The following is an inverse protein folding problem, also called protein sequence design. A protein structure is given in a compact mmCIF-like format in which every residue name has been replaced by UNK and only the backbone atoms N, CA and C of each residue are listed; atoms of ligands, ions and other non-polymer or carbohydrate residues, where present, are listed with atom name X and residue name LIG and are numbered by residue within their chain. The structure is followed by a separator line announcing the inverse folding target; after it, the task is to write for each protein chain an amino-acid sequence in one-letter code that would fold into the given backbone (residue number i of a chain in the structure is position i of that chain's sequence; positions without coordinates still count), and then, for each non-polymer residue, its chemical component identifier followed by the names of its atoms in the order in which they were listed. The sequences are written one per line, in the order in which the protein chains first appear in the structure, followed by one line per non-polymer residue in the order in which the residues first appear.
data_IF_417988568757
#
_entry.id   IF_417988568757
#
_cell.length_a   1.000
_cell.length_b   1.000
_cell.length_c   1.000
_cell.angle_alpha   90.00
_cell.angle_beta   90.00
_cell.angle_gamma   90.00
#
_symmetry.space_group_name_H-M   'P 1'
#
loop_
_entity.id
_entity.type
_entity.pdbx_description
1 polymer ?
2 non-polymer ?
3 non-polymer ?
4 non-polymer ?
5 non-polymer ?
6 water ?
#
# COMPACT_ATOMS: atom_id res chain seq x y z
N UNK A 2 24.05 -16.82 2.48
CA UNK A 2 23.13 -17.95 2.19
C UNK A 2 22.60 -17.91 0.75
N UNK A 3 21.88 -18.95 0.37
CA UNK A 3 21.28 -19.05 -0.95
C UNK A 3 19.84 -19.56 -0.88
N UNK A 4 19.13 -19.47 -2.01
CA UNK A 4 17.75 -19.91 -2.13
C UNK A 4 17.59 -20.47 -3.51
N UNK A 5 16.91 -21.61 -3.61
CA UNK A 5 16.58 -22.15 -4.91
C UNK A 5 15.08 -22.09 -5.13
N UNK A 6 14.69 -21.70 -6.34
CA UNK A 6 13.28 -21.64 -6.70
C UNK A 6 13.08 -22.17 -8.11
N UNK A 7 12.35 -23.28 -8.23
CA UNK A 7 12.12 -23.95 -9.51
C UNK A 7 13.44 -24.14 -10.30
N UNK A 8 14.46 -24.63 -9.61
CA UNK A 8 15.78 -24.81 -10.17
C UNK A 8 16.72 -23.66 -9.83
N UNK A 9 16.36 -22.48 -10.31
CA UNK A 9 17.21 -21.31 -10.25
C UNK A 9 17.63 -21.00 -8.83
N UNK A 10 18.87 -20.54 -8.70
CA UNK A 10 19.49 -20.37 -7.39
C UNK A 10 19.84 -18.88 -7.27
N UNK A 11 19.69 -18.34 -6.08
CA UNK A 11 19.71 -16.89 -5.88
C UNK A 11 20.46 -16.70 -4.61
N UNK A 12 21.15 -15.56 -4.48
CA UNK A 12 22.00 -15.28 -3.33
C UNK A 12 21.46 -14.12 -2.55
N UNK A 13 21.43 -14.30 -1.25
CA UNK A 13 20.85 -13.32 -0.37
C UNK A 13 21.82 -12.20 -0.18
N UNK A 14 21.40 -10.99 -0.50
CA UNK A 14 22.19 -9.79 -0.17
C UNK A 14 21.85 -9.29 1.19
N UNK A 15 20.57 -9.12 1.44
CA UNK A 15 20.12 -8.77 2.75
C UNK A 15 18.62 -8.98 2.86
N UNK A 16 18.14 -8.78 4.07
CA UNK A 16 16.81 -9.01 4.43
C UNK A 16 16.22 -7.65 4.51
N UNK A 17 15.19 -7.40 3.69
CA UNK A 17 14.63 -6.06 3.59
C UNK A 17 13.31 -5.98 4.30
N UNK A 18 12.83 -7.10 4.80
CA UNK A 18 11.53 -7.08 5.43
C UNK A 18 11.19 -8.32 6.19
N UNK A 19 10.21 -8.21 7.06
CA UNK A 19 9.94 -9.27 7.98
C UNK A 19 8.50 -9.20 8.43
N UNK A 20 8.00 -10.35 8.86
CA UNK A 20 6.61 -10.49 9.30
C UNK A 20 6.43 -11.85 9.89
N UNK A 21 5.26 -12.11 10.48
CA UNK A 21 5.01 -13.33 11.28
C UNK A 21 6.06 -14.42 11.08
N UNK A 22 5.75 -15.35 10.17
CA UNK A 22 6.66 -16.44 9.82
C UNK A 22 7.25 -16.27 8.41
N UNK A 23 7.56 -15.03 8.05
CA UNK A 23 8.03 -14.78 6.71
C UNK A 23 9.06 -13.69 6.71
N UNK A 24 9.81 -13.66 5.64
CA UNK A 24 10.93 -12.75 5.49
C UNK A 24 10.99 -12.41 4.05
N UNK A 25 11.32 -11.15 3.74
CA UNK A 25 11.62 -10.71 2.38
C UNK A 25 13.12 -10.40 2.24
N UNK A 26 13.73 -10.93 1.22
CA UNK A 26 15.14 -10.78 1.01
C UNK A 26 15.38 -10.13 -0.29
N UNK A 27 16.33 -9.22 -0.33
CA UNK A 27 16.92 -8.75 -1.59
C UNK A 27 17.95 -9.76 -2.01
N UNK A 28 17.92 -10.18 -3.26
CA UNK A 28 18.77 -11.23 -3.72
C UNK A 28 19.21 -11.02 -5.15
N UNK A 29 20.16 -11.88 -5.59
CA UNK A 29 20.68 -11.84 -6.93
C UNK A 29 20.62 -13.16 -7.59
N UNK A 30 20.24 -13.15 -8.87
CA UNK A 30 20.26 -14.37 -9.62
C UNK A 30 21.68 -14.61 -10.13
N UNK A 31 21.82 -15.60 -11.00
CA UNK A 31 23.14 -16.04 -11.51
C UNK A 31 23.80 -14.91 -12.36
N UNK A 32 23.01 -14.26 -13.20
CA UNK A 32 23.47 -13.14 -14.04
C UNK A 32 23.56 -11.83 -13.26
N UNK A 33 23.48 -11.92 -11.94
CA UNK A 33 23.59 -10.75 -11.04
C UNK A 33 22.47 -9.69 -11.22
N UNK A 34 21.31 -10.20 -11.63
CA UNK A 34 20.08 -9.42 -11.68
C UNK A 34 19.45 -9.48 -10.32
N UNK A 35 18.88 -8.36 -9.87
CA UNK A 35 18.41 -8.22 -8.52
C UNK A 35 16.90 -8.57 -8.42
N UNK A 36 16.47 -9.16 -7.30
CA UNK A 36 15.04 -9.53 -7.12
C UNK A 36 14.70 -9.50 -5.66
N UNK A 37 13.40 -9.46 -5.35
CA UNK A 37 12.96 -9.58 -3.98
C UNK A 37 12.35 -10.97 -3.85
N UNK A 38 12.78 -11.73 -2.85
CA UNK A 38 12.16 -12.98 -2.61
C UNK A 38 11.46 -12.99 -1.29
N UNK A 39 10.16 -13.34 -1.31
CA UNK A 39 9.44 -13.58 -0.05
C UNK A 39 9.51 -15.06 0.27
N UNK A 40 9.88 -15.37 1.50
CA UNK A 40 9.90 -16.72 2.03
C UNK A 40 8.85 -16.76 3.11
N UNK A 41 7.92 -17.71 3.00
CA UNK A 41 6.91 -17.96 4.05
C UNK A 41 7.14 -19.34 4.62
N UNK A 42 7.33 -19.40 5.92
CA UNK A 42 7.41 -20.69 6.60
C UNK A 42 6.01 -21.14 7.00
N UNK A 43 5.54 -22.20 6.37
CA UNK A 43 4.20 -22.75 6.60
C UNK A 43 4.07 -23.83 7.71
N UNK A 44 5.15 -24.10 8.44
CA UNK A 44 5.17 -25.30 9.28
C UNK A 44 4.07 -25.27 10.33
N UNK A 45 3.87 -24.14 11.01
CA UNK A 45 2.77 -24.07 12.00
C UNK A 45 1.59 -23.20 11.53
N UNK A 46 1.35 -23.18 10.22
CA UNK A 46 0.32 -22.34 9.66
C UNK A 46 -1.01 -23.06 9.74
N UNK A 47 -2.01 -22.35 10.29
CA UNK A 47 -3.42 -22.72 10.23
C UNK A 47 -3.95 -22.57 8.83
N UNK A 48 -5.09 -23.19 8.61
CA UNK A 48 -5.71 -23.26 7.31
C UNK A 48 -6.12 -21.91 6.77
N UNK A 49 -6.36 -20.98 7.67
CA UNK A 49 -6.79 -19.66 7.30
C UNK A 49 -5.63 -18.86 6.69
N UNK A 50 -4.47 -18.92 7.36
CA UNK A 50 -3.19 -18.38 6.91
C UNK A 50 -2.71 -19.03 5.62
N UNK A 51 -2.83 -20.33 5.58
CA UNK A 51 -2.56 -21.07 4.36
C UNK A 51 -3.41 -20.53 3.24
N UNK A 52 -4.69 -20.35 3.51
CA UNK A 52 -5.57 -19.95 2.42
C UNK A 52 -5.32 -18.52 2.05
N UNK A 53 -4.94 -17.68 3.00
CA UNK A 53 -4.75 -16.29 2.69
C UNK A 53 -3.49 -16.15 1.72
N UNK A 54 -2.46 -16.98 1.95
CA UNK A 54 -1.25 -16.99 1.15
C UNK A 54 -1.52 -17.51 -0.22
N UNK A 55 -2.35 -18.54 -0.28
CA UNK A 55 -2.81 -19.06 -1.57
C UNK A 55 -3.62 -18.00 -2.37
N UNK A 56 -4.45 -17.25 -1.67
CA UNK A 56 -5.25 -16.19 -2.31
C UNK A 56 -4.34 -15.02 -2.81
N UNK A 57 -3.39 -14.62 -2.02
CA UNK A 57 -2.39 -13.59 -2.50
C UNK A 57 -1.68 -13.96 -3.75
N UNK A 58 -1.15 -15.18 -3.79
CA UNK A 58 -0.37 -15.61 -4.91
C UNK A 58 -1.23 -15.62 -6.15
N UNK A 59 -2.44 -16.12 -6.00
CA UNK A 59 -3.40 -16.19 -7.12
C UNK A 59 -3.75 -14.82 -7.68
N UNK A 60 -4.14 -13.92 -6.79
CA UNK A 60 -4.39 -12.45 -7.16
C UNK A 60 -3.15 -11.77 -7.73
N UNK A 61 -1.99 -11.99 -7.14
CA UNK A 61 -0.79 -11.40 -7.66
C UNK A 61 -0.57 -11.89 -9.08
N UNK A 62 -0.73 -13.18 -9.26
CA UNK A 62 -0.63 -13.79 -10.58
C UNK A 62 -1.60 -13.17 -11.59
N UNK A 63 -2.88 -13.15 -11.25
CA UNK A 63 -3.88 -12.68 -12.20
C UNK A 63 -3.64 -11.21 -12.55
N UNK A 64 -3.26 -10.42 -11.57
CA UNK A 64 -3.19 -8.96 -11.78
C UNK A 64 -1.97 -8.50 -12.56
N UNK A 65 -1.08 -9.43 -12.92
CA UNK A 65 0.15 -9.11 -13.60
C UNK A 65 -0.20 -8.28 -14.86
N UNK A 66 -1.07 -8.87 -15.65
CA UNK A 66 -1.39 -8.31 -16.92
C UNK A 66 -2.07 -6.96 -16.82
N UNK A 67 -2.89 -6.74 -15.79
CA UNK A 67 -3.82 -5.60 -15.78
C UNK A 67 -3.16 -4.28 -15.43
N UNK A 68 -2.11 -4.28 -14.62
CA UNK A 68 -1.30 -3.06 -14.43
C UNK A 68 0.16 -3.34 -14.14
N UNK A 69 1.01 -2.47 -14.67
CA UNK A 69 2.44 -2.47 -14.32
C UNK A 69 2.66 -1.55 -13.10
N UNK A 70 1.60 -1.16 -12.42
CA UNK A 70 1.70 -0.45 -11.14
C UNK A 70 1.44 -1.47 -9.97
N UNK A 71 1.54 -2.73 -10.28
CA UNK A 71 1.49 -3.78 -9.32
C UNK A 71 2.82 -4.53 -9.46
N UNK A 72 3.43 -4.80 -8.33
CA UNK A 72 4.67 -5.53 -8.26
C UNK A 72 4.63 -6.77 -9.15
N UNK A 73 5.77 -7.02 -9.80
CA UNK A 73 5.92 -8.10 -10.75
C UNK A 73 6.26 -9.42 -10.02
N UNK A 74 5.61 -10.48 -10.42
CA UNK A 74 5.83 -11.78 -9.91
C UNK A 74 6.41 -12.57 -11.02
N UNK A 75 7.65 -13.04 -10.85
CA UNK A 75 8.34 -13.75 -11.89
C UNK A 75 8.20 -15.26 -11.72
N UNK A 76 8.18 -15.73 -10.49
CA UNK A 76 8.17 -17.16 -10.27
C UNK A 76 7.84 -17.40 -8.82
N UNK A 77 7.26 -18.55 -8.54
CA UNK A 77 7.12 -18.96 -7.15
C UNK A 77 7.23 -20.46 -7.00
N UNK A 78 7.34 -20.89 -5.75
CA UNK A 78 7.45 -22.28 -5.37
C UNK A 78 6.70 -22.43 -4.08
N UNK A 79 5.73 -23.34 -4.05
CA UNK A 79 4.94 -23.53 -2.87
C UNK A 79 4.85 -25.03 -2.60
N UNK A 80 5.14 -25.43 -1.37
CA UNK A 80 4.92 -26.80 -0.86
C UNK A 80 4.24 -26.69 0.47
N UNK A 81 4.10 -27.79 1.21
CA UNK A 81 3.52 -27.80 2.57
C UNK A 81 4.39 -27.12 3.60
N UNK A 82 5.68 -27.14 3.34
CA UNK A 82 6.64 -26.57 4.31
C UNK A 82 6.84 -25.03 4.09
N UNK A 83 6.94 -24.62 2.83
CA UNK A 83 7.33 -23.20 2.54
C UNK A 83 6.65 -22.57 1.34
N UNK A 84 6.68 -21.25 1.30
CA UNK A 84 6.51 -20.54 0.02
C UNK A 84 7.78 -19.71 -0.29
N UNK A 85 8.16 -19.65 -1.56
CA UNK A 85 9.13 -18.69 -2.07
C UNK A 85 8.46 -17.98 -3.23
N UNK A 86 8.41 -16.65 -3.18
CA UNK A 86 7.98 -15.83 -4.25
C UNK A 86 9.13 -14.94 -4.75
N UNK A 87 9.43 -15.01 -6.04
CA UNK A 87 10.43 -14.18 -6.65
C UNK A 87 9.72 -13.03 -7.34
N UNK A 88 9.95 -11.82 -6.83
CA UNK A 88 9.30 -10.63 -7.34
C UNK A 88 10.29 -9.48 -7.61
N UNK A 89 9.85 -8.44 -8.26
CA UNK A 89 10.76 -7.37 -8.57
C UNK A 89 11.17 -6.70 -7.29
N UNK A 90 12.41 -6.18 -7.28
CA UNK A 90 12.97 -5.41 -6.19
C UNK A 90 12.84 -3.93 -6.54
N UNK A 91 12.42 -3.09 -5.60
CA UNK A 91 12.43 -1.63 -5.84
C UNK A 91 13.61 -0.86 -5.24
N UNK A 92 13.60 0.47 -5.40
CA UNK A 92 14.71 1.31 -4.93
C UNK A 92 14.50 1.55 -3.45
N UNK A 93 13.29 1.93 -3.11
CA UNK A 93 12.96 2.25 -1.73
C UNK A 93 11.42 2.17 -1.56
N UNK A 94 10.98 1.85 -0.34
CA UNK A 94 9.57 1.90 -0.01
C UNK A 94 9.18 3.27 0.35
N UNK A 95 7.92 3.59 0.09
CA UNK A 95 7.50 4.97 0.15
C UNK A 95 7.58 5.44 1.60
N UNK A 96 7.27 4.60 2.56
CA UNK A 96 7.32 5.06 3.95
C UNK A 96 8.71 5.50 4.39
N UNK A 97 9.78 4.89 3.85
CA UNK A 97 11.17 5.31 4.19
C UNK A 97 11.52 6.56 3.42
N UNK A 98 11.24 6.55 2.13
CA UNK A 98 11.47 7.71 1.29
C UNK A 98 10.78 8.97 1.80
N UNK A 99 9.74 8.84 2.62
CA UNK A 99 9.02 10.01 3.13
C UNK A 99 9.73 10.66 4.33
N UNK A 100 10.31 9.83 5.19
CA UNK A 100 11.08 10.31 6.34
C UNK A 100 12.42 10.96 5.93
N UNK A 101 12.97 10.58 4.78
CA UNK A 101 14.24 11.12 4.29
C UNK A 101 14.12 12.39 3.47
N UNK A 102 13.00 12.58 2.78
CA UNK A 102 12.87 13.67 1.83
C UNK A 102 12.54 14.98 2.53
N UNK A 103 11.42 14.98 3.25
CA UNK A 103 11.00 16.07 4.13
C UNK A 103 10.72 17.43 3.43
N UNK A 104 10.79 17.45 2.10
CA UNK A 104 10.11 18.48 1.27
C UNK A 104 9.99 17.94 -0.17
N UNK A 105 8.76 17.64 -0.56
CA UNK A 105 8.48 16.89 -1.78
C UNK A 105 8.17 17.84 -2.94
N UNK A 106 8.85 17.67 -4.08
CA UNK A 106 8.45 18.32 -5.33
C UNK A 106 6.95 18.03 -5.64
N UNK A 107 6.13 19.10 -5.79
CA UNK A 107 4.73 18.97 -6.23
C UNK A 107 4.48 18.12 -7.46
N UNK A 108 5.40 18.12 -8.41
CA UNK A 108 5.25 17.29 -9.61
C UNK A 108 5.36 15.77 -9.26
N UNK A 109 6.26 15.45 -8.33
CA UNK A 109 6.61 14.10 -7.99
C UNK A 109 5.49 13.52 -7.16
N UNK A 110 4.94 14.34 -6.27
CA UNK A 110 3.79 13.98 -5.49
C UNK A 110 2.54 13.70 -6.36
N UNK A 111 2.26 14.60 -7.28
CA UNK A 111 1.15 14.40 -8.21
C UNK A 111 1.30 13.10 -9.04
N UNK A 112 2.49 12.86 -9.57
CA UNK A 112 2.75 11.68 -10.38
C UNK A 112 2.60 10.37 -9.58
N UNK A 113 2.95 10.46 -8.30
CA UNK A 113 2.94 9.35 -7.41
C UNK A 113 1.52 9.05 -7.02
N UNK A 114 0.75 10.10 -6.71
CA UNK A 114 -0.68 9.97 -6.52
C UNK A 114 -1.41 9.23 -7.63
N UNK A 115 -1.16 9.57 -8.89
CA UNK A 115 -1.71 8.86 -10.02
C UNK A 115 -1.40 7.36 -10.00
N UNK A 116 -0.12 7.06 -9.81
CA UNK A 116 0.38 5.72 -9.66
C UNK A 116 -0.40 4.97 -8.57
N UNK A 117 -0.65 5.58 -7.44
CA UNK A 117 -1.35 4.89 -6.38
C UNK A 117 -2.81 4.62 -6.75
N UNK A 118 -3.47 5.63 -7.34
CA UNK A 118 -4.87 5.49 -7.73
C UNK A 118 -5.04 4.38 -8.74
N UNK A 119 -4.12 4.33 -9.68
CA UNK A 119 -4.20 3.35 -10.72
C UNK A 119 -3.98 1.92 -10.17
N UNK A 120 -2.94 1.72 -9.38
CA UNK A 120 -2.73 0.46 -8.73
C UNK A 120 -3.99 0.02 -7.93
N UNK A 121 -4.47 0.89 -7.09
CA UNK A 121 -5.56 0.54 -6.22
C UNK A 121 -6.85 0.35 -6.98
N UNK A 122 -7.09 1.19 -7.97
CA UNK A 122 -8.24 1.03 -8.82
C UNK A 122 -8.18 -0.38 -9.46
N UNK A 123 -6.99 -0.78 -9.87
CA UNK A 123 -6.85 -2.08 -10.53
C UNK A 123 -7.35 -3.22 -9.61
N UNK A 124 -7.00 -3.16 -8.32
CA UNK A 124 -7.41 -4.25 -7.46
C UNK A 124 -8.90 -4.18 -7.15
N UNK A 125 -9.43 -2.96 -7.05
CA UNK A 125 -10.87 -2.76 -6.89
C UNK A 125 -11.65 -3.42 -8.04
N UNK A 126 -11.12 -3.43 -9.25
CA UNK A 126 -11.80 -4.00 -10.40
C UNK A 126 -11.94 -5.55 -10.33
N UNK A 127 -11.09 -6.16 -9.53
CA UNK A 127 -11.07 -7.60 -9.35
C UNK A 127 -11.64 -7.94 -8.01
N UNK A 128 -12.46 -7.04 -7.49
CA UNK A 128 -13.18 -7.23 -6.24
C UNK A 128 -12.39 -7.19 -4.93
N UNK A 129 -11.14 -6.71 -4.95
CA UNK A 129 -10.37 -6.62 -3.70
C UNK A 129 -10.51 -5.21 -3.05
N UNK A 130 -10.63 -5.12 -1.75
CA UNK A 130 -10.49 -3.85 -1.07
C UNK A 130 -9.37 -4.19 -0.13
N UNK A 131 -8.30 -3.42 -0.22
CA UNK A 131 -7.13 -3.61 0.59
C UNK A 131 -7.42 -3.43 2.07
N UNK A 132 -7.96 -2.29 2.45
CA UNK A 132 -8.47 -2.01 3.85
C UNK A 132 -7.45 -1.58 4.89
N UNK A 133 -6.18 -1.72 4.54
CA UNK A 133 -5.09 -1.42 5.41
C UNK A 133 -3.98 -0.66 4.67
N UNK A 134 -4.32 0.26 3.77
CA UNK A 134 -3.25 0.91 2.98
C UNK A 134 -2.42 1.85 3.85
N UNK A 135 -1.12 1.87 3.65
CA UNK A 135 -0.26 2.86 4.24
C UNK A 135 0.94 3.01 3.34
N UNK A 136 1.81 3.96 3.62
CA UNK A 136 2.93 4.16 2.65
C UNK A 136 3.87 2.98 2.46
N UNK A 137 4.01 2.15 3.49
CA UNK A 137 4.77 0.89 3.38
C UNK A 137 4.28 -0.02 2.24
N UNK A 138 2.98 0.05 1.94
CA UNK A 138 2.42 -0.78 0.84
C UNK A 138 2.85 -0.33 -0.55
N UNK A 139 3.57 0.78 -0.65
CA UNK A 139 3.95 1.28 -1.99
C UNK A 139 5.46 1.31 -2.12
N UNK A 140 5.96 1.16 -3.33
CA UNK A 140 7.36 0.97 -3.58
C UNK A 140 7.78 1.76 -4.81
N UNK A 141 8.91 2.47 -4.70
CA UNK A 141 9.41 3.23 -5.82
C UNK A 141 10.33 2.34 -6.63
N UNK A 142 10.11 2.32 -7.92
CA UNK A 142 10.96 1.61 -8.86
C UNK A 142 10.87 2.34 -10.20
N UNK A 143 11.99 2.47 -10.91
CA UNK A 143 12.08 3.38 -12.06
C UNK A 143 11.66 4.72 -11.47
N UNK A 144 10.70 5.40 -12.09
CA UNK A 144 10.20 6.63 -11.48
C UNK A 144 8.79 6.56 -10.95
N UNK A 145 8.30 5.35 -10.71
CA UNK A 145 6.90 5.18 -10.41
C UNK A 145 6.66 4.37 -9.18
N UNK A 146 5.45 4.54 -8.68
CA UNK A 146 5.06 3.86 -7.46
C UNK A 146 4.33 2.56 -7.86
N UNK A 147 4.69 1.44 -7.25
CA UNK A 147 3.96 0.21 -7.46
C UNK A 147 3.34 -0.28 -6.17
N UNK A 148 2.17 -0.91 -6.29
CA UNK A 148 1.53 -1.57 -5.12
C UNK A 148 2.20 -2.90 -4.86
N UNK A 149 2.59 -3.10 -3.63
CA UNK A 149 3.36 -4.29 -3.17
C UNK A 149 2.40 -5.42 -2.75
N UNK A 150 1.30 -5.10 -2.08
CA UNK A 150 0.33 -6.12 -1.68
C UNK A 150 -1.12 -5.63 -1.67
N UNK A 151 -2.00 -6.55 -1.33
CA UNK A 151 -3.44 -6.42 -1.49
C UNK A 151 -4.22 -6.53 -0.19
N UNK A 152 -3.51 -6.60 0.93
CA UNK A 152 -4.16 -6.69 2.25
C UNK A 152 -4.77 -8.05 2.48
N UNK A 153 -4.35 -9.04 1.68
CA UNK A 153 -4.98 -10.34 1.69
C UNK A 153 -4.29 -11.22 2.72
N UNK A 154 -2.95 -11.27 2.69
CA UNK A 154 -2.18 -12.08 3.66
C UNK A 154 -1.58 -11.22 4.77
N UNK A 155 -0.84 -11.85 5.67
CA UNK A 155 -0.17 -11.11 6.77
C UNK A 155 0.65 -9.90 6.25
N UNK A 156 0.54 -8.73 6.89
CA UNK A 156 1.36 -7.58 6.51
C UNK A 156 2.80 -7.80 6.99
N UNK A 157 3.76 -7.47 6.14
CA UNK A 157 5.18 -7.47 6.48
C UNK A 157 5.57 -6.06 6.79
N UNK A 158 6.69 -5.86 7.47
CA UNK A 158 7.24 -4.53 7.69
C UNK A 158 8.70 -4.43 7.26
N UNK A 159 9.14 -3.21 6.91
CA UNK A 159 10.52 -3.04 6.45
C UNK A 159 11.56 -3.30 7.52
N UNK A 160 12.61 -4.07 7.19
CA UNK A 160 13.81 -4.18 8.06
C UNK A 160 14.89 -3.23 7.58
N UNK A 172 1.22 4.37 11.81
CA UNK A 172 0.83 3.05 11.29
C UNK A 172 -0.66 2.73 11.52
N UNK A 173 -1.34 3.55 12.34
CA UNK A 173 -2.82 3.55 12.40
C UNK A 173 -3.43 4.96 12.15
N UNK A 174 -2.59 5.88 11.71
CA UNK A 174 -3.09 7.11 11.13
C UNK A 174 -4.09 6.90 9.96
N UNK A 175 -3.97 5.75 9.28
CA UNK A 175 -4.59 5.56 7.99
C UNK A 175 -5.90 4.85 8.01
N UNK A 176 -6.42 4.63 9.20
CA UNK A 176 -7.59 3.80 9.33
C UNK A 176 -8.84 4.63 9.12
N UNK A 177 -9.73 4.10 8.28
CA UNK A 177 -11.00 4.73 7.98
C UNK A 177 -12.10 4.62 9.02
N UNK A 178 -12.96 5.64 9.08
CA UNK A 178 -14.10 5.68 9.99
C UNK A 178 -15.05 4.52 9.87
N UNK A 179 -15.23 3.98 8.67
CA UNK A 179 -16.20 2.90 8.51
C UNK A 179 -15.77 1.68 9.27
N UNK A 180 -14.44 1.49 9.33
CA UNK A 180 -13.83 0.30 9.92
C UNK A 180 -13.95 0.28 11.45
N UNK A 181 -13.94 1.47 12.04
CA UNK A 181 -14.06 1.62 13.49
C UNK A 181 -15.52 1.52 13.90
N UNK A 182 -16.36 2.34 13.32
CA UNK A 182 -17.81 2.24 13.51
C UNK A 182 -18.37 0.85 13.13
N UNK A 183 -17.62 0.11 12.32
CA UNK A 183 -17.91 -1.30 11.98
C UNK A 183 -18.15 -2.18 13.21
N UNK A 184 -17.61 -1.79 14.37
CA UNK A 184 -17.59 -2.64 15.57
C UNK A 184 -18.54 -2.12 16.68
N UNK A 185 -19.62 -2.85 16.99
CA UNK A 185 -20.05 -4.05 16.25
C UNK A 185 -21.53 -4.35 16.49
N UNK A 195 -21.10 -5.73 6.62
CA UNK A 195 -19.91 -4.90 6.80
C UNK A 195 -20.01 -3.59 6.03
N UNK A 196 -19.50 -2.52 6.65
CA UNK A 196 -19.47 -1.18 6.03
C UNK A 196 -18.23 -0.93 5.13
N UNK A 197 -17.34 -1.92 5.02
CA UNK A 197 -16.13 -1.79 4.20
C UNK A 197 -16.44 -1.89 2.69
N UNK A 198 -16.06 -0.85 1.98
CA UNK A 198 -16.25 -0.77 0.56
C UNK A 198 -14.93 -0.27 0.01
N UNK A 199 -14.86 -0.08 -1.30
CA UNK A 199 -13.73 0.58 -1.92
C UNK A 199 -13.45 2.00 -1.44
N UNK A 200 -14.48 2.71 -0.99
CA UNK A 200 -14.24 4.01 -0.38
C UNK A 200 -13.28 3.97 0.79
N UNK A 201 -13.28 2.88 1.57
CA UNK A 201 -12.34 2.77 2.71
C UNK A 201 -10.90 3.01 2.27
N UNK A 202 -10.51 2.49 1.11
CA UNK A 202 -9.15 2.70 0.58
C UNK A 202 -8.87 4.16 0.17
N UNK A 203 -9.90 4.90 -0.17
CA UNK A 203 -9.79 6.28 -0.59
C UNK A 203 -9.36 7.10 0.61
N UNK A 204 -10.03 6.84 1.73
CA UNK A 204 -9.67 7.45 3.00
C UNK A 204 -8.18 7.30 3.30
N UNK A 205 -7.74 6.05 3.30
CA UNK A 205 -6.32 5.76 3.59
C UNK A 205 -5.44 6.37 2.57
N UNK A 206 -5.86 6.40 1.29
CA UNK A 206 -5.05 7.07 0.30
C UNK A 206 -5.06 8.59 0.57
N UNK A 207 -6.23 9.08 0.95
CA UNK A 207 -6.40 10.46 1.38
C UNK A 207 -5.31 10.79 2.37
N UNK A 208 -5.20 9.96 3.42
CA UNK A 208 -4.21 10.22 4.47
C UNK A 208 -2.81 10.21 3.97
N UNK A 209 -2.52 9.33 3.02
CA UNK A 209 -1.16 9.26 2.54
C UNK A 209 -0.87 10.53 1.76
N UNK A 210 -1.82 11.00 0.95
CA UNK A 210 -1.56 12.21 0.18
C UNK A 210 -1.42 13.40 1.13
N UNK A 211 -2.28 13.46 2.15
CA UNK A 211 -2.22 14.49 3.18
C UNK A 211 -0.83 14.61 3.74
N UNK A 212 -0.24 13.47 4.03
CA UNK A 212 1.09 13.40 4.57
C UNK A 212 2.13 13.95 3.58
N UNK A 213 1.93 13.67 2.30
CA UNK A 213 2.89 14.12 1.29
C UNK A 213 2.70 15.64 1.06
N UNK A 214 1.61 16.18 1.57
CA UNK A 214 1.28 17.56 1.32
C UNK A 214 1.61 18.39 2.54
N UNK A 215 1.00 18.06 3.66
CA UNK A 215 1.20 18.78 4.88
C UNK A 215 2.38 18.29 5.71
N UNK A 216 2.98 17.17 5.34
CA UNK A 216 4.13 16.66 6.09
C UNK A 216 3.72 15.95 7.38
N UNK A 217 2.42 15.74 7.59
CA UNK A 217 1.94 14.86 8.66
C UNK A 217 0.59 14.24 8.30
N UNK A 218 0.15 13.27 9.08
CA UNK A 218 -1.13 12.63 8.81
C UNK A 218 -2.21 13.38 9.58
N UNK A 219 -3.42 13.46 9.01
CA UNK A 219 -4.43 14.32 9.60
C UNK A 219 -4.55 14.25 11.13
N UNK A 220 -4.57 13.03 11.69
CA UNK A 220 -4.72 12.83 13.12
C UNK A 220 -3.40 12.44 13.80
N UNK A 221 -2.27 12.80 13.20
CA UNK A 221 -0.97 12.39 13.72
C UNK A 221 -0.66 12.95 15.10
N UNK A 222 -0.77 14.27 15.20
CA UNK A 222 -0.44 15.03 16.41
C UNK A 222 -1.25 14.61 17.65
N UNK A 223 -2.40 13.96 17.47
CA UNK A 223 -3.12 13.33 18.60
C UNK A 223 -2.26 12.21 19.18
N UNK A 224 -2.41 12.04 20.49
CA UNK A 224 -1.34 11.53 21.35
C UNK A 224 -1.44 10.02 21.63
N UNK A 225 -2.64 9.55 21.94
CA UNK A 225 -2.83 8.18 22.41
C UNK A 225 -4.01 7.49 21.69
N UNK A 226 -3.65 6.44 20.97
CA UNK A 226 -4.56 5.68 20.09
C UNK A 226 -6.06 5.83 20.40
N UNK A 227 -6.44 5.48 21.62
CA UNK A 227 -7.84 5.40 21.99
C UNK A 227 -8.62 6.73 21.73
N UNK A 228 -7.96 7.89 21.93
CA UNK A 228 -8.62 9.20 21.71
C UNK A 228 -8.75 9.42 20.20
N UNK A 229 -7.64 9.22 19.51
CA UNK A 229 -7.54 9.33 18.05
C UNK A 229 -8.61 8.54 17.30
N UNK A 230 -8.95 7.37 17.80
CA UNK A 230 -10.05 6.61 17.21
C UNK A 230 -11.43 7.29 17.35
N UNK A 231 -11.64 8.04 18.44
CA UNK A 231 -12.88 8.79 18.63
C UNK A 231 -12.93 9.99 17.68
N UNK A 232 -11.82 10.73 17.62
CA UNK A 232 -11.63 11.83 16.68
C UNK A 232 -12.01 11.38 15.28
N UNK A 233 -11.37 10.30 14.83
CA UNK A 233 -11.56 9.76 13.48
C UNK A 233 -13.02 9.54 13.17
N UNK A 234 -13.81 9.13 14.16
CA UNK A 234 -15.25 8.93 13.89
C UNK A 234 -16.14 10.16 14.16
N UNK A 235 -15.59 11.20 14.78
CA UNK A 235 -16.41 12.30 15.34
C UNK A 235 -16.59 13.50 14.41
N UNK A 236 -17.78 13.65 13.81
CA UNK A 236 -18.07 14.73 12.86
C UNK A 236 -17.59 16.09 13.36
N UNK A 237 -17.97 16.42 14.58
CA UNK A 237 -17.65 17.72 15.13
C UNK A 237 -16.14 17.99 15.14
N UNK A 238 -15.32 16.94 15.21
CA UNK A 238 -13.87 17.12 15.12
C UNK A 238 -13.58 17.56 13.69
N UNK A 239 -13.48 18.87 13.49
CA UNK A 239 -13.16 19.42 12.18
C UNK A 239 -11.72 19.06 11.87
N UNK A 240 -11.53 18.42 10.72
CA UNK A 240 -10.20 18.13 10.24
C UNK A 240 -9.78 19.39 9.46
N UNK A 241 -8.53 19.80 9.66
CA UNK A 241 -8.07 21.07 9.14
C UNK A 241 -7.12 20.94 7.96
N UNK A 242 -7.30 21.82 6.97
CA UNK A 242 -6.48 21.85 5.77
C UNK A 242 -5.93 23.27 5.52
N UNK A 243 -4.68 23.50 5.91
CA UNK A 243 -3.96 24.72 5.53
C UNK A 243 -4.10 25.05 4.05
N UNK A 244 -4.32 26.31 3.71
CA UNK A 244 -4.40 26.70 2.31
C UNK A 244 -3.01 26.67 1.70
N UNK A 245 -2.96 26.37 0.40
CA UNK A 245 -1.69 26.11 -0.28
C UNK A 245 -1.86 26.55 -1.74
N UNK A 246 -0.75 26.67 -2.46
CA UNK A 246 -0.94 27.11 -3.83
C UNK A 246 -1.99 26.24 -4.55
N UNK A 247 -1.63 24.99 -4.85
CA UNK A 247 -2.47 24.01 -5.54
C UNK A 247 -3.83 23.78 -4.89
N UNK A 248 -4.87 24.29 -5.53
CA UNK A 248 -6.21 24.14 -4.97
C UNK A 248 -6.87 22.86 -5.49
N UNK A 249 -6.36 22.33 -6.58
CA UNK A 249 -6.79 21.03 -7.03
C UNK A 249 -6.47 20.01 -5.92
N UNK A 250 -5.22 20.00 -5.49
CA UNK A 250 -4.79 19.16 -4.38
C UNK A 250 -5.63 19.35 -3.16
N UNK A 251 -5.81 20.58 -2.76
CA UNK A 251 -6.62 20.88 -1.57
C UNK A 251 -8.00 20.27 -1.62
N UNK A 252 -8.64 20.36 -2.78
CA UNK A 252 -9.95 19.77 -2.97
C UNK A 252 -9.91 18.21 -2.86
N UNK A 253 -8.83 17.61 -3.38
CA UNK A 253 -8.71 16.15 -3.42
C UNK A 253 -8.69 15.66 -1.98
N UNK A 254 -7.78 16.25 -1.20
CA UNK A 254 -7.68 15.94 0.22
C UNK A 254 -9.00 16.05 0.92
N UNK A 255 -9.80 17.04 0.56
CA UNK A 255 -11.05 17.26 1.29
C UNK A 255 -12.02 16.20 0.95
N UNK A 256 -12.09 15.91 -0.33
CA UNK A 256 -13.01 14.89 -0.82
C UNK A 256 -12.67 13.46 -0.33
N UNK A 257 -11.39 13.10 -0.31
CA UNK A 257 -10.98 11.78 0.21
C UNK A 257 -11.30 11.61 1.70
N UNK A 258 -11.11 12.70 2.46
CA UNK A 258 -11.28 12.68 3.92
C UNK A 258 -12.67 13.01 4.45
N UNK A 259 -13.72 12.78 3.67
CA UNK A 259 -15.05 12.86 4.21
C UNK A 259 -15.39 11.57 4.95
N UNK A 260 -16.12 11.71 6.04
CA UNK A 260 -16.31 10.64 7.00
C UNK A 260 -17.46 9.76 6.59
N UNK A 261 -18.42 10.35 5.91
CA UNK A 261 -19.51 9.58 5.39
C UNK A 261 -19.02 9.02 4.04
N UNK A 262 -18.78 7.69 3.95
CA UNK A 262 -18.28 7.08 2.73
C UNK A 262 -19.19 7.20 1.53
N UNK A 263 -20.48 7.46 1.72
CA UNK A 263 -21.38 7.63 0.57
C UNK A 263 -21.08 8.96 -0.09
N UNK A 264 -20.72 9.95 0.68
CA UNK A 264 -20.34 11.22 0.10
C UNK A 264 -18.84 11.33 -0.23
N UNK A 265 -18.01 10.45 0.35
CA UNK A 265 -16.58 10.43 0.01
C UNK A 265 -16.39 10.25 -1.48
N UNK A 266 -15.37 10.90 -2.04
CA UNK A 266 -15.09 10.70 -3.46
C UNK A 266 -14.62 9.25 -3.75
N UNK A 267 -14.89 8.79 -4.97
CA UNK A 267 -14.54 7.51 -5.39
C UNK A 267 -13.28 7.60 -6.25
N UNK A 268 -12.65 6.45 -6.45
CA UNK A 268 -11.46 6.37 -7.28
C UNK A 268 -11.74 6.73 -8.77
N UNK A 269 -12.81 6.19 -9.39
CA UNK A 269 -13.13 6.63 -10.76
C UNK A 269 -13.25 8.16 -10.90
N UNK A 270 -13.82 8.82 -9.91
CA UNK A 270 -13.87 10.25 -9.87
C UNK A 270 -12.50 10.81 -9.68
N UNK A 271 -11.71 10.23 -8.75
CA UNK A 271 -10.45 10.81 -8.48
C UNK A 271 -9.63 10.91 -9.72
N UNK A 272 -9.81 9.91 -10.56
CA UNK A 272 -9.05 9.81 -11.77
C UNK A 272 -9.48 10.80 -12.82
N UNK A 273 -10.68 11.37 -12.65
CA UNK A 273 -11.27 12.37 -13.52
C UNK A 273 -11.03 13.79 -13.00
N UNK A 274 -10.26 13.90 -11.92
CA UNK A 274 -10.10 15.12 -11.18
C UNK A 274 -8.95 15.96 -11.76
N UNK A 275 -9.06 17.30 -11.65
CA UNK A 275 -8.09 18.21 -12.31
C UNK A 275 -6.71 18.03 -11.78
N UNK A 276 -6.66 17.71 -10.48
CA UNK A 276 -5.41 17.41 -9.82
C UNK A 276 -4.67 16.31 -10.53
N UNK A 277 -5.37 15.31 -11.05
CA UNK A 277 -4.70 14.21 -11.79
C UNK A 277 -4.59 14.47 -13.26
N UNK A 278 -5.60 15.12 -13.83
CA UNK A 278 -5.66 15.20 -15.28
C UNK A 278 -5.01 16.44 -15.79
N UNK A 279 -4.93 17.44 -14.95
CA UNK A 279 -4.48 18.76 -15.43
C UNK A 279 -3.18 19.17 -14.73
N UNK A 280 -2.16 19.39 -15.54
CA UNK A 280 -0.86 19.77 -15.00
C UNK A 280 -0.62 21.24 -15.26
N UNK A 281 -0.18 21.95 -14.22
CA UNK A 281 0.22 23.38 -14.30
C UNK A 281 -0.82 24.26 -15.02
X LIG B 1 15.51 -18.28 4.47
X LIG B 1 14.90 -18.49 5.76
X LIG B 1 15.51 -19.56 3.62
X LIG B 1 15.49 -20.72 4.48
X LIG B 1 16.71 -19.58 2.68
X LIG B 1 17.97 -19.47 3.36
X LIG C 1 -12.53 2.02 -7.28
X LIG C 1 -13.23 1.32 -8.36
X LIG C 1 -13.53 2.54 -6.23
X LIG C 1 -13.39 3.83 -5.46
X LIG C 1 -14.51 3.96 -4.59
X LIG C 1 -15.80 3.34 -5.26
X LIG C 1 -17.01 3.47 -4.52
X LIG D 1 13.13 -6.78 -12.02
X LIG D 1 14.15 -7.15 -12.95
X LIG D 1 13.75 -5.98 -10.88
X LIG D 1 13.87 -6.61 -9.61
X LIG E 1 13.76 -15.24 -12.97
X LIG E 1 13.10 -14.28 -13.79
X LIG E 1 15.27 -15.11 -13.22
X LIG E 1 15.99 -15.49 -12.02
X LIG F 1 -19.86 8.82 -4.79
X LIG F 1 -18.62 9.51 -4.59
X LIG F 1 -19.66 7.61 -5.68
X LIG F 1 -20.69 7.59 -6.69
X LIG G 1 -20.07 2.67 -0.57
X LIG G 1 -20.35 2.41 0.81
X LIG G 1 -20.22 4.17 -0.88
X LIG G 1 -20.34 4.43 -2.29
X LIG H 1 -3.19 10.78 -17.00
X LIG H 1 -2.63 12.03 -16.54
X LIG H 1 -2.68 9.60 -16.16
X LIG H 1 -3.20 9.61 -14.82
X LIG I 1 -3.16 -16.22 -14.34
X LIG I 1 -4.38 -15.48 -14.16
X LIG I 1 -2.20 -15.57 -15.36
X LIG I 1 -1.50 -16.60 -16.07
X LIG J 1 9.76 -5.48 -2.10
X LIG J 1 6.99 -4.28 3.66
X LIG J 1 6.93 -3.12 2.90
X LIG J 1 9.29 -3.32 2.41
X LIG J 1 9.36 -4.50 3.15
X LIG J 1 8.21 -4.97 3.78
X LIG J 1 7.02 -7.36 -0.12
X LIG J 1 8.56 -6.39 -1.81
X LIG J 1 7.84 -6.97 -2.80
X LIG J 1 6.73 -7.78 -2.49
X LIG J 1 6.62 -7.47 1.36
X LIG J 1 6.32 -7.95 -1.16
X LIG J 1 5.15 -8.85 -0.89
X LIG J 1 2.86 -10.68 -2.35
X LIG J 1 1.89 -9.58 -2.55
X LIG J 1 16.81 -2.11 0.99
X LIG J 1 18.01 -1.39 1.61
X LIG J 1 18.39 -0.31 0.82
X LIG J 1 18.48 -0.53 -0.57
X LIG J 1 17.14 -1.01 -1.14
X LIG J 1 16.17 -1.38 -0.10
X LIG J 1 14.70 -1.47 -0.35
X LIG J 1 14.50 -2.28 -1.60
X LIG J 1 13.11 -2.31 -2.03
X LIG J 1 9.96 -4.19 0.05
X LIG J 1 12.07 -2.96 -1.28
X LIG J 1 11.75 -2.58 -0.02
X LIG J 1 10.71 -3.22 0.60
X LIG J 1 10.46 -5.38 -3.30
X LIG J 1 10.29 -4.55 -1.24
X LIG J 1 11.29 -3.92 -1.87
X LIG J 1 11.46 -4.44 -3.12
X LIG J 1 10.46 -2.81 1.85
X LIG J 1 8.09 -2.65 2.28
X LIG J 1 8.11 -6.58 -0.48
X LIG J 1 5.29 -9.80 -0.13
X LIG J 1 3.91 -8.65 -1.56
X LIG J 1 2.82 -9.54 -1.35
#
# INVERSE_FOLDING_TARGET
NECISVKGRIYSILKQIGSGGSSKVFQVLNEKKQIYAIKYVNLEEADNQTLDSYRNEIAYLNKLQQHSDKIIRLYDYEITDQYIYMVMECGNIDLNSWLKKKKSIDPWERKSYWKNMLEAVHTIHQHGIVHSDLKPANFLIVDGMLKLIDFGIANQMQPDTTSVVKDSQVGTVNYMPPEAIKDMSSSRENGKSKSKISPKSDVWSLGCILYYMTYGKTPFQQIINQISKLHAIIDPNHEIEFPDIPEKDLQDVLKCCLKRDPKQRISIPELLAHPYVQIQT
GOL C1 O1 C2 O2 C3 O3
PEG C1 O1 C2 O2 C3 C4 O4
EDO C1 O1 C2 O2
EDO C1 O1 C2 O2
EDO C1 O1 C2 O2
EDO C1 O1 C2 O2
EDO C1 O1 C2 O2
EDO C1 O1 C2 O2
052 C11 C13 C14 C16 C17 C18 C19 C21 C22 C23 C24 C25 C26 C28 C29 C1 C2 O1 C3 C4 N1 C5 C6 N2 N3 C7 C8 C9 C10 C12 N4 N5 O2 C15 C20 O3 N6 C27
#
